data_IF_755646511726
#
_entry.id   IF_755646511726
#
_cell.length_a   1.000
_cell.length_b   1.000
_cell.length_c   1.000
_cell.angle_alpha   90.00
_cell.angle_beta   90.00
_cell.angle_gamma   90.00
#
_symmetry.space_group_name_H-M   'P 1'
#
loop_
_entity.id
_entity.type
_entity.pdbx_description
1 polymer ?
#
# COMPACT_ATOMS: atom_id res chain seq x y z
N UNK A 1 18.18 43.50 35.98
CA UNK A 1 16.86 44.41 36.41
C UNK A 1 15.90 44.01 34.99
N UNK A 2 15.18 43.02 34.86
CA UNK A 2 14.24 42.39 35.91
C UNK A 2 14.24 40.86 35.11
N UNK A 3 15.22 39.76 35.53
CA UNK A 3 14.79 38.51 35.53
C UNK A 3 13.81 37.93 36.85
N UNK A 4 12.39 38.37 36.24
CA UNK A 4 11.28 38.37 37.23
C UNK A 4 10.34 37.82 36.81
N UNK A 5 9.57 36.50 37.32
CA UNK A 5 8.32 35.78 37.11
C UNK A 5 8.06 36.19 35.27
N UNK A 6 9.09 35.10 34.96
CA UNK A 6 8.09 33.70 34.02
C UNK A 6 7.32 32.76 34.86
N UNK A 7 6.15 32.84 35.12
CA UNK A 7 5.62 31.76 36.00
C UNK A 7 5.83 30.31 35.48
N UNK A 8 5.96 29.86 37.10
CA UNK A 8 6.96 28.40 36.38
C UNK A 8 6.16 27.36 35.48
N UNK A 9 4.95 27.66 35.48
CA UNK A 9 4.35 26.99 34.34
C UNK A 9 4.52 27.11 32.91
N UNK A 10 5.28 28.76 32.48
CA UNK A 10 5.29 28.96 31.16
C UNK A 10 7.26 28.21 31.26
N UNK A 11 7.97 28.39 32.39
CA UNK A 11 9.54 27.99 32.39
C UNK A 11 9.35 26.14 32.02
N UNK A 12 8.40 25.46 32.83
CA UNK A 12 8.23 24.15 32.44
C UNK A 12 7.79 23.98 31.09
N UNK A 13 6.74 24.56 30.50
CA UNK A 13 6.38 24.34 29.40
C UNK A 13 7.84 24.47 28.19
N UNK A 14 8.34 25.77 28.29
CA UNK A 14 9.21 26.01 27.64
C UNK A 14 10.98 24.84 27.67
N UNK A 15 10.86 24.29 28.62
CA UNK A 15 11.56 23.20 29.10
C UNK A 15 11.46 21.91 28.44
N UNK A 16 9.79 21.62 28.48
CA UNK A 16 9.02 20.55 27.99
C UNK A 16 9.51 20.53 26.27
N UNK A 17 8.94 21.97 26.08
CA UNK A 17 9.05 22.09 24.62
C UNK A 17 10.52 21.68 23.96
N UNK A 18 11.29 22.53 24.42
CA UNK A 18 13.25 21.84 24.12
C UNK A 18 13.64 20.55 24.66
N UNK A 19 12.41 20.10 25.52
CA UNK A 19 13.11 18.60 25.42
C UNK A 19 12.80 17.68 24.41
N UNK A 20 11.06 17.79 24.00
CA UNK A 20 10.65 17.04 22.80
C UNK A 20 11.32 17.45 21.70
N UNK A 21 12.14 18.79 21.31
CA UNK A 21 12.73 18.64 20.54
C UNK A 21 14.22 18.11 20.02
N UNK A 22 15.05 18.13 21.26
CA UNK A 22 15.71 17.21 21.63
C UNK A 22 15.66 15.71 21.20
N UNK A 23 14.65 14.92 21.61
CA UNK A 23 14.47 13.55 22.09
C UNK A 23 14.39 13.43 20.25
N UNK A 24 13.22 14.14 19.53
CA UNK A 24 13.23 13.88 17.77
C UNK A 24 14.03 14.13 17.42
N UNK A 25 15.12 14.86 17.54
CA UNK A 25 16.05 15.07 16.40
C UNK A 25 17.39 13.83 16.69
N UNK A 26 16.88 13.34 18.46
CA UNK A 26 17.77 11.96 18.50
C UNK A 26 17.47 11.15 17.89
N UNK A 27 16.19 10.70 17.93
CA UNK A 27 15.35 9.54 17.06
C UNK A 27 15.78 9.97 15.51
N UNK A 28 15.74 11.12 15.02
CA UNK A 28 15.61 11.16 13.42
C UNK A 28 17.43 10.68 13.56
N UNK A 29 18.48 11.24 14.08
CA UNK A 29 19.53 10.65 13.64
C UNK A 29 19.88 9.60 14.01
N UNK A 30 19.54 8.49 14.38
CA UNK A 30 19.84 6.93 14.65
C UNK A 30 18.78 6.62 13.80
N UNK A 31 17.25 7.02 13.33
CA UNK A 31 16.88 6.37 11.77
C UNK A 31 17.70 6.99 10.32
N UNK A 32 18.28 7.48 10.49
CA UNK A 32 19.58 8.48 9.40
C UNK A 32 20.51 7.50 9.13
N UNK A 33 20.74 6.88 10.50
CA UNK A 33 22.39 6.36 10.40
C UNK A 33 21.85 4.65 10.30
N UNK A 34 20.75 3.86 10.48
CA UNK A 34 20.37 2.93 10.03
C UNK A 34 19.96 2.48 9.17
N UNK A 35 19.38 3.39 7.97
CA UNK A 35 19.24 3.88 6.99
C UNK A 35 20.25 4.09 5.56
N UNK A 36 20.99 3.88 6.44
CA UNK A 36 22.44 4.46 5.45
C UNK A 36 22.98 3.03 5.18
N UNK A 37 22.96 2.10 6.20
CA UNK A 37 23.38 0.77 6.21
C UNK A 37 22.12 -0.40 5.79
N UNK A 38 21.50 -0.12 5.46
CA UNK A 38 19.89 -0.71 4.99
C UNK A 38 20.62 -1.67 3.54
N UNK A 39 19.41 -2.43 2.56
CA UNK A 39 19.90 -2.61 1.37
C UNK A 39 18.88 -1.67 0.81
N UNK A 40 19.04 -1.78 -0.56
CA UNK A 40 17.68 -1.17 -1.10
C UNK A 40 16.46 -1.26 -1.07
N UNK A 41 15.98 -2.42 -1.32
CA UNK A 41 14.53 -3.21 -1.00
C UNK A 41 14.04 -2.56 -0.07
N UNK A 42 14.44 -2.04 1.06
CA UNK A 42 14.33 -2.04 2.49
C UNK A 42 14.11 -0.60 3.18
N UNK A 43 15.22 0.24 1.71
CA UNK A 43 14.99 1.92 2.32
C UNK A 43 13.67 2.41 1.83
N UNK A 44 13.35 1.79 0.52
CA UNK A 44 11.83 2.00 0.67
C UNK A 44 11.12 2.22 1.39
N UNK A 45 10.67 0.69 2.16
CA UNK A 45 10.03 0.62 3.35
C UNK A 45 10.31 2.09 4.73
N UNK A 46 11.27 2.02 4.71
CA UNK A 46 11.78 3.23 6.16
C UNK A 46 11.32 4.90 5.42
N UNK A 47 11.51 4.89 4.63
CA UNK A 47 10.55 6.29 4.15
C UNK A 47 8.91 6.38 3.96
N UNK A 48 8.71 4.89 3.38
CA UNK A 48 7.10 4.87 3.17
C UNK A 48 6.52 5.51 4.97
N UNK A 49 7.63 4.83 5.75
CA UNK A 49 6.86 4.93 7.48
C UNK A 49 7.04 5.92 7.71
N UNK A 50 8.14 6.75 7.51
CA UNK A 50 8.67 7.94 7.88
C UNK A 50 7.63 9.02 6.71
N UNK A 51 6.66 9.29 5.89
CA UNK A 51 5.89 9.81 5.22
C UNK A 51 4.51 9.51 6.26
N UNK A 52 4.19 8.31 6.94
CA UNK A 52 3.35 8.11 7.33
C UNK A 52 3.24 9.31 8.30
N UNK A 53 4.32 8.54 9.37
CA UNK A 53 4.97 9.14 10.87
C UNK A 53 4.37 10.99 10.80
N UNK A 54 5.05 11.38 9.50
CA UNK A 54 5.08 12.86 9.23
C UNK A 54 3.26 13.63 9.20
N UNK A 55 2.62 12.37 8.74
CA UNK A 55 1.31 12.74 7.76
C UNK A 55 0.16 12.71 9.45
N UNK A 56 1.04 11.83 10.50
CA UNK A 56 -0.07 11.80 11.56
C UNK A 56 0.28 12.89 12.09
N UNK A 57 1.29 13.79 12.56
CA UNK A 57 1.80 14.46 13.22
C UNK A 57 0.98 15.90 12.91
N UNK A 58 0.99 16.09 11.33
CA UNK A 58 0.19 17.31 10.67
C UNK A 58 -0.82 17.26 10.59
N UNK A 59 -1.75 15.97 11.57
CA UNK A 59 -3.18 15.86 11.47
C UNK A 59 -3.81 15.17 10.62
N UNK A 60 -3.24 14.95 9.54
CA UNK A 60 -3.64 13.69 8.53
C UNK A 60 -4.04 12.16 9.38
N UNK A 61 -5.21 11.76 9.31
CA UNK A 61 -5.22 10.50 9.74
C UNK A 61 -4.27 9.65 9.85
N UNK A 62 -3.55 8.61 10.68
CA UNK A 62 -2.60 7.70 10.88
C UNK A 62 -3.94 6.32 9.87
N UNK A 63 -3.41 6.68 8.73
CA UNK A 63 -4.20 4.93 8.60
C UNK A 63 -2.66 4.46 8.12
N UNK A 64 -2.66 3.53 8.93
CA UNK A 64 -1.34 2.66 8.70
C UNK A 64 -2.02 1.57 7.55
N UNK A 65 -1.60 2.01 6.58
CA UNK A 65 -1.99 1.59 4.85
C UNK A 65 -2.52 2.93 4.14
N UNK A 66 -1.44 3.77 3.86
CA UNK A 66 -1.79 4.67 2.94
C UNK A 66 -3.35 4.75 2.09
N UNK A 67 -4.26 5.31 2.43
CA UNK A 67 -5.93 5.99 2.08
C UNK A 67 -5.19 6.96 1.09
N UNK A 68 -4.82 7.90 1.49
CA UNK A 68 -4.73 9.24 0.43
C UNK A 68 -3.95 8.70 -0.60
N UNK A 69 -3.22 7.92 -0.79
CA UNK A 69 -2.71 7.19 -1.97
C UNK A 69 -3.68 6.43 -2.97
N UNK A 70 -4.62 5.87 -2.00
CA UNK A 70 -6.19 4.93 -2.59
C UNK A 70 -7.16 5.69 -3.01
N UNK A 71 -7.40 6.97 -3.11
CA UNK A 71 -8.40 7.59 -3.91
C UNK A 71 -8.17 8.13 -5.36
N UNK A 72 -7.31 7.84 -5.77
CA UNK A 72 -6.84 7.15 -7.26
C UNK A 72 -6.40 5.83 -7.69
N UNK A 73 -6.19 5.44 -7.11
CA UNK A 73 -6.43 3.65 -6.66
C UNK A 73 -7.41 2.71 -6.59
N UNK A 74 -8.40 3.14 -5.84
CA UNK A 74 -9.50 2.45 -6.03
C UNK A 74 -10.47 2.70 -7.13
N UNK A 75 -9.56 2.18 -8.10
CA UNK A 75 -10.36 1.35 -9.35
C UNK A 75 -10.44 -0.16 -8.52
N UNK A 76 -11.10 -0.14 -8.01
CA UNK A 76 -12.30 -1.49 -7.34
C UNK A 76 -12.00 -2.38 -9.05
N UNK A 77 -11.48 -3.81 -8.58
CA UNK A 77 -11.15 -4.52 -9.45
C UNK A 77 -13.42 -4.89 -9.74
N UNK A 78 -13.58 -4.72 -11.36
CA UNK A 78 -15.15 -4.94 -11.19
C UNK A 78 -15.08 -6.57 -12.01
N UNK A 79 -16.16 -7.12 -10.67
CA UNK A 79 -15.83 -8.45 -11.05
C UNK A 79 -16.67 -8.76 -12.19
N UNK A 80 -17.75 -8.26 -12.78
CA UNK A 80 -18.57 -8.16 -13.84
C UNK A 80 -18.00 -7.87 -15.37
N UNK A 81 -17.04 -6.82 -15.17
CA UNK A 81 -16.62 -6.48 -16.56
C UNK A 81 -14.97 -7.48 -16.41
N UNK A 82 -14.84 -7.97 -15.73
CA UNK A 82 -13.43 -8.80 -15.84
C UNK A 82 -13.80 -10.23 -16.41
N UNK A 83 -15.34 -10.88 -16.06
CA UNK A 83 -16.06 -12.24 -16.28
C UNK A 83 -16.88 -11.58 -17.65
N UNK A 84 -17.01 -10.35 -18.28
CA UNK A 84 -17.82 -10.04 -19.52
C UNK A 84 -16.62 -10.39 -20.75
N UNK A 85 -15.28 -10.03 -20.08
CA UNK A 85 -14.04 -9.83 -21.01
C UNK A 85 -13.39 -11.64 -21.14
N UNK A 86 -13.80 -12.52 -20.20
CA UNK A 86 -13.71 -13.50 -20.24
C UNK A 86 -14.50 -13.92 -21.37
N UNK A 87 -15.88 -14.14 -21.45
CA UNK A 87 -16.82 -14.24 -22.06
C UNK A 87 -16.64 -13.61 -23.45
N UNK A 88 -16.53 -12.46 -23.66
CA UNK A 88 -16.28 -12.03 -24.98
C UNK A 88 -15.41 -12.98 -25.97
N UNK A 89 -14.44 -14.20 -25.36
CA UNK A 89 -13.68 -14.91 -26.12
C UNK A 89 -14.07 -16.28 -25.95
N UNK A 90 -15.40 -16.69 -25.41
CA UNK A 90 -15.60 -18.29 -25.25
C UNK A 90 -15.23 -19.12 -24.39
N UNK A 91 -14.39 -18.37 -23.68
CA UNK A 91 -13.72 -18.85 -22.79
C UNK A 91 -14.60 -19.40 -21.33
N UNK A 92 -14.35 -20.67 -20.57
CA UNK A 92 -14.74 -20.64 -19.35
C UNK A 92 -13.46 -20.60 -18.62
N UNK A 93 -13.67 -20.61 -17.30
CA UNK A 93 -12.51 -20.17 -16.22
C UNK A 93 -11.51 -21.27 -16.32
N UNK A 94 -12.26 -22.77 -16.55
CA UNK A 94 -11.34 -23.90 -16.71
C UNK A 94 -10.40 -23.78 -17.95
N UNK A 95 -11.27 -22.93 -19.08
CA UNK A 95 -10.08 -22.78 -20.20
C UNK A 95 -9.06 -21.21 -20.48
N UNK A 96 -9.54 -20.92 -19.85
CA UNK A 96 -8.85 -19.78 -19.11
C UNK A 96 -7.83 -20.11 -18.66
N UNK A 97 -8.00 -21.00 -17.53
CA UNK A 97 -7.03 -21.41 -16.12
C UNK A 97 -5.65 -22.08 -17.33
N UNK A 98 -6.20 -22.79 -18.31
CA UNK A 98 -5.36 -24.18 -19.15
C UNK A 98 -4.47 -23.07 -20.28
N UNK A 99 -5.32 -21.81 -20.78
CA UNK A 99 -4.47 -20.87 -21.76
C UNK A 99 -3.44 -20.53 -21.02
N UNK A 100 -3.55 -20.17 -20.15
CA UNK A 100 -2.59 -19.03 -18.90
C UNK A 100 -1.68 -20.37 -18.64
N UNK A 101 -1.90 -21.89 -18.83
CA UNK A 101 -0.64 -22.44 -18.42
C UNK A 101 0.44 -22.87 -17.67
N UNK A 102 0.02 -22.22 -16.15
CA UNK A 102 0.79 -22.78 -15.19
C UNK A 102 0.21 -23.11 -14.44
N UNK A 103 1.05 -24.42 -13.89
CA UNK A 103 0.46 -25.26 -12.95
C UNK A 103 -0.43 -26.04 -12.31
N UNK A 104 -0.99 -25.52 -10.78
CA UNK A 104 -2.06 -26.44 -10.84
C UNK A 104 -3.32 -25.77 -11.03
N UNK A 105 -3.99 -26.05 -12.93
CA UNK A 105 -4.76 -25.54 -13.34
C UNK A 105 -6.08 -25.76 -12.84
N UNK A 106 -6.28 -26.34 -11.45
CA UNK A 106 -7.53 -26.05 -10.89
C UNK A 106 -7.70 -25.35 -9.46
N UNK A 107 -6.53 -24.74 -9.23
CA UNK A 107 -6.41 -23.64 -8.35
C UNK A 107 -6.27 -22.24 -8.78
N UNK A 108 -5.75 -22.06 -10.54
CA UNK A 108 -5.98 -20.94 -11.08
C UNK A 108 -7.39 -21.06 -11.67
N UNK A 109 -8.63 -22.00 -11.61
CA UNK A 109 -9.43 -21.83 -12.56
C UNK A 109 -10.47 -21.58 -11.07
N UNK A 110 -10.05 -21.99 -9.70
CA UNK A 110 -11.35 -21.44 -8.35
C UNK A 110 -10.67 -20.05 -8.10
N UNK A 111 -9.34 -19.61 -8.22
CA UNK A 111 -8.87 -18.36 -7.77
C UNK A 111 -10.00 -16.80 -9.34
N UNK A 112 -9.79 -17.59 -10.45
CA UNK A 112 -10.54 -16.34 -11.57
C UNK A 112 -11.83 -16.50 -10.72
N UNK A 113 -12.63 -17.50 -10.54
CA UNK A 113 -14.12 -17.37 -10.32
C UNK A 113 -13.90 -16.95 -8.80
N UNK A 114 -13.06 -16.68 -7.74
CA UNK A 114 -13.55 -15.89 -6.90
C UNK A 114 -13.41 -14.64 -6.99
N UNK A 115 -12.39 -13.98 -7.79
CA UNK A 115 -12.63 -12.68 -8.58
C UNK A 115 -13.73 -12.22 -9.14
N UNK A 116 -13.88 -12.90 -10.87
CA UNK A 116 -15.44 -12.93 -11.16
C UNK A 116 -16.66 -12.85 -10.30
N UNK A 117 -16.34 -13.34 -9.54
CA UNK A 117 -17.77 -13.62 -8.39
C UNK A 117 -17.61 -12.36 -7.36
N UNK A 118 -16.45 -11.70 -6.83
CA UNK A 118 -16.29 -10.61 -5.96
C UNK A 118 -16.09 -11.09 -4.71
N UNK A 119 -15.94 -12.25 -4.99
CA UNK A 119 -15.63 -13.49 -3.02
C UNK A 119 -14.39 -13.06 -2.98
N UNK A 120 -13.54 -12.90 -3.46
CA UNK A 120 -12.11 -12.38 -3.41
C UNK A 120 -11.79 -11.19 -4.30
N UNK A 121 -10.83 -10.00 -3.73
CA UNK A 121 -10.10 -9.07 -4.94
C UNK A 121 -8.92 -9.11 -4.80
N UNK A 122 -8.57 -9.16 -6.27
CA UNK A 122 -6.95 -9.54 -6.41
C UNK A 122 -6.12 -8.24 -5.45
N UNK A 123 -5.31 -8.20 -4.80
CA UNK A 123 -4.33 -7.70 -4.37
C UNK A 123 -3.63 -6.28 -5.33
N UNK A 124 -3.28 -5.40 -4.43
CA UNK A 124 -2.41 -4.65 -5.31
C UNK A 124 -1.00 -4.00 -3.97
N UNK A 125 -0.26 -4.03 -4.75
CA UNK A 125 0.47 -4.62 -5.66
C UNK A 125 -0.04 -6.23 -6.07
N UNK A 126 -0.38 -6.52 -7.33
CA UNK A 126 -0.37 -8.03 -7.19
C UNK A 126 0.26 -8.88 -6.83
N UNK A 127 -0.11 -9.90 -5.93
CA UNK A 127 0.61 -11.04 -4.92
C UNK A 127 0.10 -12.17 -5.51
N UNK A 128 1.23 -13.48 -5.32
CA UNK A 128 1.22 -14.40 -6.15
C UNK A 128 1.35 -14.55 -7.70
N UNK A 129 1.78 -15.53 -8.50
CA UNK A 129 2.13 -15.68 -9.71
C UNK A 129 0.74 -15.87 -10.38
N UNK A 130 -0.14 -16.52 -9.72
CA UNK A 130 -1.63 -16.81 -10.22
C UNK A 130 -2.29 -15.22 -10.67
N UNK A 131 -2.24 -14.22 -9.59
CA UNK A 131 -2.77 -13.06 -9.26
C UNK A 131 -1.98 -12.27 -10.32
N UNK A 132 -0.82 -12.34 -10.71
CA UNK A 132 -0.36 -11.99 -12.14
C UNK A 132 -0.76 -11.79 -13.54
N UNK A 133 -0.66 -13.66 -13.90
CA UNK A 133 -1.08 -13.51 -14.79
C UNK A 133 -2.17 -13.05 -15.32
N UNK A 134 -3.50 -13.82 -14.12
CA UNK A 134 -4.53 -13.38 -14.46
C UNK A 134 -4.97 -11.99 -14.48
N UNK A 135 -4.12 -11.02 -14.25
CA UNK A 135 -4.67 -9.27 -14.50
C UNK A 135 -3.81 -9.27 -15.61
N UNK A 136 -2.62 -10.12 -15.74
CA UNK A 136 -2.08 -9.54 -17.20
C UNK A 136 -2.86 -10.00 -18.33
N UNK A 137 -3.67 -10.77 -18.03
CA UNK A 137 -4.31 -11.28 -19.36
C UNK A 137 -5.19 -10.37 -19.48
N UNK A 138 -6.17 -10.00 -18.58
CA UNK A 138 -6.98 -8.68 -18.28
C UNK A 138 -6.46 -7.46 -19.33
N UNK A 139 -5.54 -7.11 -18.94
CA UNK A 139 -4.59 -6.15 -19.00
C UNK A 139 -4.59 -6.18 -20.65
N UNK A 140 -4.05 -7.51 -21.47
CA UNK A 140 -3.72 -7.65 -22.75
C UNK A 140 -5.04 -7.77 -23.66
N UNK A 141 -6.35 -7.69 -23.12
CA UNK A 141 -7.51 -7.88 -23.43
C UNK A 141 -8.63 -6.44 -22.73
N UNK A 142 -7.65 -5.27 -22.71
CA UNK A 142 -8.50 -3.78 -22.16
C UNK A 142 -9.13 -3.90 -21.06
N UNK A 143 -8.91 -4.17 -20.37
CA UNK A 143 -9.11 -3.57 -18.88
C UNK A 143 -7.87 -3.93 -17.43
N UNK A 144 -7.67 -2.75 -17.36
CA UNK A 144 -6.84 -2.63 -16.77
C UNK A 144 -7.34 -2.19 -14.93
N UNK A 145 -7.64 -2.89 -14.06
CA UNK A 145 -8.29 -3.00 -12.87
C UNK A 145 -7.57 -1.71 -11.95
N UNK A 146 -6.26 -1.60 -12.16
CA UNK A 146 -5.42 -0.55 -10.83
C UNK A 146 -4.69 -0.05 -12.19
N UNK A 147 -4.82 0.37 -13.23
CA UNK A 147 -3.72 1.69 -13.93
C UNK A 147 -2.27 1.30 -13.95
N UNK A 148 -2.13 -0.33 -14.12
CA UNK A 148 -0.51 -0.72 -13.95
C UNK A 148 0.22 -1.25 -15.38
#
# INVERSE_FOLDING_TARGET
>A
MDEKNKDPITKTKEELEVTKTKLVELYLTKIQDSYKGLEPDHKSFVIEGLDALVRSIEGGIFTSGSKAYSQKRDQVFNPKKAREIREKFDLTQKQLAEELNFGNKFSLSTQINKYETGKVKPSYPPRGEITKQYLTWLKEHGYNPFSL
#
